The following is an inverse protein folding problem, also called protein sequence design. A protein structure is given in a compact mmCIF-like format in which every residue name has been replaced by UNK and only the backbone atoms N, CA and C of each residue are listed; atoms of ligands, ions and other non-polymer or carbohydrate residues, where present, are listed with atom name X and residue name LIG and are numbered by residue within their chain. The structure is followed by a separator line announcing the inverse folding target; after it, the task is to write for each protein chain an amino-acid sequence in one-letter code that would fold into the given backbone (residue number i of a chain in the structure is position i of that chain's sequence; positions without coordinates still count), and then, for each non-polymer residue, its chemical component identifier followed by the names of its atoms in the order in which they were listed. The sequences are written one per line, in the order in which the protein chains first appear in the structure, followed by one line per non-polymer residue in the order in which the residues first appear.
data_IF_892568833181
#
_entry.id   IF_892568833181
#
_cell.length_a   1.000
_cell.length_b   1.000
_cell.length_c   1.000
_cell.angle_alpha   90.00
_cell.angle_beta   90.00
_cell.angle_gamma   90.00
#
_symmetry.space_group_name_H-M   'P 1'
#
loop_
_entity.id
_entity.type
_entity.pdbx_description
1 polymer ?
#
# COMPACT_ATOMS: atom_id res chain seq x y z
N UNK A 1 9.94 19.40 13.41
CA UNK A 1 11.09 19.17 13.39
C UNK A 1 10.93 17.52 13.49
N UNK A 2 10.11 16.97 14.36
CA UNK A 2 10.10 15.82 15.45
C UNK A 2 9.36 14.81 14.31
N UNK A 3 8.05 15.38 13.56
CA UNK A 3 7.26 14.58 13.20
C UNK A 3 7.90 14.36 11.08
N UNK A 4 8.67 15.41 10.55
CA UNK A 4 9.40 15.12 9.95
C UNK A 4 10.41 13.78 9.80
N UNK A 5 11.41 13.97 10.94
CA UNK A 5 12.13 13.42 11.27
C UNK A 5 11.77 12.16 11.54
N UNK A 6 10.27 11.60 12.04
CA UNK A 6 9.63 10.44 11.81
C UNK A 6 9.39 10.12 10.83
N UNK A 7 8.57 10.79 9.63
CA UNK A 7 8.67 10.37 8.25
C UNK A 7 10.10 10.18 7.39
N UNK A 8 11.19 10.37 7.65
CA UNK A 8 12.35 10.32 7.07
C UNK A 8 12.77 8.62 7.64
N UNK A 9 13.04 8.41 9.08
CA UNK A 9 13.10 7.50 9.37
C UNK A 9 12.49 6.31 8.79
N UNK A 10 10.57 6.45 8.11
CA UNK A 10 10.01 5.20 7.81
C UNK A 10 10.41 5.06 6.42
N UNK A 11 10.61 6.29 5.54
CA UNK A 11 10.73 6.03 4.22
C UNK A 11 12.47 4.91 4.06
N UNK A 12 13.29 5.45 5.13
CA UNK A 12 14.85 4.93 5.77
C UNK A 12 14.32 3.38 5.62
N UNK A 13 13.83 2.80 6.39
CA UNK A 13 13.05 1.60 7.24
C UNK A 13 12.82 0.79 5.65
N UNK A 14 11.32 1.46 5.32
CA UNK A 14 11.07 0.73 4.01
C UNK A 14 12.40 0.86 2.95
N UNK A 15 13.03 1.74 2.14
CA UNK A 15 14.05 1.30 1.60
C UNK A 15 14.74 0.34 1.96
N UNK A 16 16.00 0.57 2.95
CA UNK A 16 16.34 -0.97 3.64
C UNK A 16 15.26 -2.10 3.70
N UNK A 17 14.33 -2.66 3.63
CA UNK A 17 13.64 -3.73 3.32
C UNK A 17 13.38 -4.23 2.09
N UNK A 18 13.02 -3.00 1.18
CA UNK A 18 12.61 -3.33 0.20
C UNK A 18 14.18 -4.37 -0.94
N UNK A 19 15.37 -3.64 -0.02
CA UNK A 19 16.65 -4.07 -0.53
C UNK A 19 17.51 -5.60 0.13
N UNK A 20 16.92 -5.89 1.04
CA UNK A 20 16.49 -7.16 1.56
C UNK A 20 16.21 -7.76 1.18
N UNK A 21 14.48 -7.75 1.21
CA UNK A 21 13.97 -8.61 0.84
C UNK A 21 14.11 -9.10 -0.70
N UNK A 22 14.63 -7.92 -1.88
CA UNK A 22 14.83 -8.34 -2.84
C UNK A 22 16.41 -9.14 -3.08
N UNK A 23 16.67 -8.84 -2.04
CA UNK A 23 17.96 -10.05 -2.28
C UNK A 23 17.77 -11.35 -1.64
N UNK A 24 16.68 -11.52 -0.34
CA UNK A 24 16.33 -12.62 0.14
C UNK A 24 15.27 -13.62 -0.50
N UNK A 25 14.13 -12.78 -1.38
CA UNK A 25 13.27 -13.72 -2.58
C UNK A 25 14.03 -14.19 -3.57
N UNK A 26 15.29 -13.35 -4.20
CA UNK A 26 16.04 -14.09 -5.74
C UNK A 26 15.68 -12.61 -6.57
N UNK A 27 16.97 -12.56 -7.28
CA UNK A 27 16.93 -11.14 -8.25
C UNK A 27 15.88 -11.36 -9.26
N UNK A 28 15.14 -12.04 -9.25
CA UNK A 28 13.70 -12.21 -10.91
C UNK A 28 12.44 -10.92 -10.26
N UNK A 29 13.75 -9.74 -9.99
CA UNK A 29 12.53 -8.80 -10.50
C UNK A 29 12.04 -8.56 -11.69
N UNK A 30 10.83 -9.34 -11.59
CA UNK A 30 10.01 -9.24 -13.07
C UNK A 30 8.82 -8.17 -13.27
N UNK A 31 8.82 -7.05 -14.33
CA UNK A 31 7.60 -5.99 -13.91
C UNK A 31 6.31 -6.51 -14.40
N UNK A 32 5.20 -6.37 -14.13
CA UNK A 32 4.00 -6.74 -15.01
C UNK A 32 3.89 -5.88 -16.34
N UNK A 33 4.21 -4.93 -16.74
CA UNK A 33 4.91 -3.95 -17.60
C UNK A 33 5.24 -4.95 -18.90
N UNK A 34 6.35 -6.14 -18.23
CA UNK A 34 6.42 -7.05 -19.19
C UNK A 34 5.85 -7.92 -19.83
N UNK A 35 4.56 -8.40 -19.26
CA UNK A 35 3.60 -9.36 -19.31
C UNK A 35 2.49 -8.94 -20.02
N UNK A 36 1.45 -9.94 -20.53
CA UNK A 36 0.10 -9.54 -21.03
C UNK A 36 -0.82 -9.12 -19.75
N UNK A 37 -0.21 -8.91 -18.37
CA UNK A 37 -1.29 -8.46 -17.52
C UNK A 37 -0.83 -6.73 -17.28
N UNK A 38 -0.09 -6.21 -18.53
CA UNK A 38 0.30 -4.86 -18.24
C UNK A 38 -1.18 -3.75 -18.44
N UNK A 39 -1.90 -4.07 -19.52
CA UNK A 39 -3.00 -3.78 -20.20
C UNK A 39 -4.16 -3.50 -18.15
N UNK A 40 -4.48 -5.04 -18.08
CA UNK A 40 -4.93 -5.16 -17.29
C UNK A 40 -4.29 -4.09 -15.45
N UNK A 41 -3.54 -4.67 -15.41
CA UNK A 41 -2.76 -3.66 -14.36
C UNK A 41 -3.20 -2.05 -14.23
N UNK A 42 -2.82 -1.57 -15.57
CA UNK A 42 -2.61 -0.30 -15.42
C UNK A 42 -4.27 0.60 -15.28
N UNK A 43 -5.14 -0.73 -16.25
CA UNK A 43 -6.56 -0.12 -16.09
C UNK A 43 -7.25 -0.57 -14.59
N UNK A 44 -6.88 -1.28 -13.92
CA UNK A 44 -7.38 -1.78 -12.77
C UNK A 44 -6.64 -0.54 -11.53
N UNK A 45 -5.10 -0.42 -11.69
CA UNK A 45 -4.99 0.81 -10.73
C UNK A 45 -5.71 2.00 -11.09
N UNK A 46 -6.15 2.27 -12.24
CA UNK A 46 -6.37 3.61 -12.48
C UNK A 46 -7.80 4.01 -12.01
N UNK A 47 -8.70 2.42 -12.16
CA UNK A 47 -10.19 2.77 -12.03
C UNK A 47 -10.05 2.41 -10.49
N UNK A 48 -9.35 1.75 -9.78
CA UNK A 48 -9.26 2.12 -8.07
C UNK A 48 -8.73 3.51 -7.89
N UNK A 49 -7.78 3.69 -8.32
CA UNK A 49 -7.80 5.28 -7.92
C UNK A 49 -8.76 6.25 -7.99
N UNK A 50 -9.46 6.26 -9.25
CA UNK A 50 -10.72 6.86 -9.90
C UNK A 50 -11.96 6.93 -8.69
N UNK A 51 -12.31 5.64 -8.59
CA UNK A 51 -13.28 5.32 -7.51
C UNK A 51 -12.45 5.29 -5.85
N UNK A 52 -11.67 5.56 -5.39
CA UNK A 52 -10.96 6.26 -4.26
C UNK A 52 -11.28 7.61 -3.76
N UNK A 53 -10.93 8.40 -5.26
CA UNK A 53 -10.66 9.98 -5.38
C UNK A 53 -12.14 10.32 -5.15
N UNK A 54 -13.53 10.22 -5.95
CA UNK A 54 -14.34 9.89 -6.36
C UNK A 54 -15.22 9.64 -4.37
N UNK A 55 -14.90 8.78 -3.51
CA UNK A 55 -15.61 8.85 -2.29
C UNK A 55 -14.45 9.43 -1.48
N UNK A 56 -13.38 9.61 -1.68
CA UNK A 56 -12.56 10.46 -1.00
C UNK A 56 -13.45 12.05 -0.68
N UNK A 57 -14.00 12.67 -1.28
CA UNK A 57 -15.06 13.76 -1.74
C UNK A 57 -15.95 13.61 -0.76
N UNK A 58 -16.68 12.76 -0.80
CA UNK A 58 -18.05 12.35 0.25
C UNK A 58 -17.39 12.11 2.03
N UNK A 59 -16.55 12.06 2.25
CA UNK A 59 -15.99 11.46 3.15
C UNK A 59 -15.93 12.28 4.52
N UNK A 60 -15.92 13.14 4.30
CA UNK A 60 -16.15 14.73 5.04
C UNK A 60 -17.16 14.65 5.49
N UNK A 61 -18.12 14.74 4.84
CA UNK A 61 -20.31 15.17 5.01
C UNK A 61 -20.51 13.97 5.99
N UNK A 62 -19.52 12.81 5.90
CA UNK A 62 -20.37 11.35 6.79
C UNK A 62 -20.11 11.88 8.23
N UNK A 63 -21.30 11.40 9.19
CA UNK A 63 -21.42 10.86 10.36
C UNK A 63 -19.68 10.56 10.75
N UNK A 64 -19.27 10.90 11.50
CA UNK A 64 -18.33 10.05 12.53
C UNK A 64 -17.06 10.72 11.43
N UNK A 65 -17.01 11.51 10.69
CA UNK A 65 -15.90 11.42 9.40
C UNK A 65 -14.17 11.07 10.02
N UNK A 66 -14.04 11.27 11.40
CA UNK A 66 -13.23 10.72 11.47
C UNK A 66 -12.84 9.23 11.34
N UNK A 67 -13.62 8.69 11.63
CA UNK A 67 -13.41 6.92 12.06
C UNK A 67 -13.57 6.68 10.42
N UNK A 68 -14.64 7.43 9.93
CA UNK A 68 -15.27 6.89 8.03
C UNK A 68 -13.84 7.28 7.56
N UNK A 69 -12.60 8.64 7.92
CA UNK A 69 -12.02 8.53 6.99
C UNK A 69 -10.41 7.61 7.58
N UNK A 70 -10.71 6.89 8.48
CA UNK A 70 -9.46 5.91 8.88
C UNK A 70 -10.23 4.41 8.04
N UNK A 71 -11.56 3.92 8.05
CA UNK A 71 -11.56 2.87 7.49
C UNK A 71 -11.51 3.20 6.13
N UNK A 72 -11.63 4.24 5.04
CA UNK A 72 -11.50 4.66 4.15
C UNK A 72 -9.94 4.33 3.86
N UNK A 73 -8.98 5.11 4.45
CA UNK A 73 -7.67 4.43 4.28
C UNK A 73 -7.45 3.16 4.07
N UNK A 74 -7.62 2.82 5.90
CA UNK A 74 -7.55 0.81 5.26
C UNK A 74 -8.17 0.42 4.10
N UNK A 75 -9.30 0.44 4.20
CA UNK A 75 -9.74 -0.26 2.99
C UNK A 75 -8.98 -0.25 1.40
N UNK A 76 -8.61 1.43 1.41
CA UNK A 76 -7.84 1.92 0.39
C UNK A 76 -6.30 1.09 0.28
N UNK A 77 -5.75 0.95 1.44
CA UNK A 77 -4.45 0.28 1.24
C UNK A 77 -4.72 -1.32 0.80
N UNK A 78 -5.85 -1.83 1.44
CA UNK A 78 -6.16 -3.03 1.49
C UNK A 78 -6.27 -3.31 0.19
N UNK A 79 -7.24 -2.86 -0.70
CA UNK A 79 -7.58 -3.08 -1.88
C UNK A 79 -6.37 -3.03 -3.24
N UNK A 80 -5.68 -1.56 -2.80
CA UNK A 80 -4.46 -0.90 -3.73
C UNK A 80 -3.36 -2.37 -3.65
N UNK A 81 -2.98 -3.23 -2.60
CA UNK A 81 -1.97 -3.08 -2.25
C UNK A 81 -2.12 -5.21 -2.86
N UNK A 82 -3.52 -5.66 -2.08
CA UNK A 82 -4.26 -6.80 -2.16
C UNK A 82 -4.45 -6.59 -3.63
N UNK A 83 -5.04 -5.79 -4.78
CA UNK A 83 -4.48 -6.15 -6.20
C UNK A 83 -3.10 -6.21 -6.74
N UNK A 84 -2.43 -5.47 -6.51
CA UNK A 84 -0.84 -5.92 -7.18
C UNK A 84 -0.74 -7.11 -6.34
N UNK A 85 -1.08 -7.58 -5.48
CA UNK A 85 -0.21 -9.12 -4.94
C UNK A 85 -0.80 -9.82 -5.54
N UNK A 86 -2.34 -9.73 -6.11
CA UNK A 86 -3.11 -10.70 -7.02
C UNK A 86 -2.50 -10.61 -8.28
N UNK A 87 -2.09 -9.17 -9.24
CA UNK A 87 -1.74 -9.32 -10.03
C UNK A 87 -0.04 -10.11 -10.38
N UNK A 88 0.97 -9.45 -9.40
CA UNK A 88 2.00 -10.48 -9.57
C UNK A 88 1.96 -11.42 -9.15
N UNK A 89 1.48 -12.06 -8.32
CA UNK A 89 0.90 -13.90 -8.41
C UNK A 89 0.53 -14.57 -9.60
N UNK A 90 -0.57 -13.58 -10.23
CA UNK A 90 -1.36 -14.54 -11.48
C UNK A 90 0.12 -14.32 -12.96
N UNK A 91 0.62 -12.90 -12.80
CA UNK A 91 1.40 -12.24 -14.38
C UNK A 91 2.65 -12.73 -14.00
N UNK A 92 3.29 -12.33 -12.64
CA UNK A 92 4.67 -12.72 -12.43
C UNK A 92 4.92 -14.46 -12.21
N UNK A 93 4.88 -15.50 -12.66
CA UNK A 93 4.86 -16.61 -12.53
C UNK A 93 6.34 -16.82 -12.40
N UNK A 94 6.57 -17.65 -10.92
CA UNK A 94 8.11 -18.39 -10.71
C UNK A 94 8.51 -16.78 -9.75
N UNK A 95 8.30 -15.59 -9.88
CA UNK A 95 8.68 -14.55 -9.16
C UNK A 95 7.90 -14.67 -7.83
N UNK A 96 8.45 -14.02 -6.78
CA UNK A 96 8.09 -14.22 -5.05
C UNK A 96 7.83 -12.56 -4.91
N UNK A 97 7.49 -11.96 -5.95
CA UNK A 97 7.65 -10.30 -5.74
C UNK A 97 5.74 -10.09 -5.12
N UNK A 98 4.89 -11.02 -5.37
CA UNK A 98 3.71 -11.11 -4.38
C UNK A 98 3.74 -10.71 -3.18
N UNK A 99 4.99 -11.90 -2.57
CA UNK A 99 5.05 -12.08 -1.01
C UNK A 99 6.03 -10.49 -0.93
N UNK A 100 6.54 -10.21 -1.48
CA UNK A 100 6.79 -8.49 -1.06
C UNK A 100 5.71 -7.83 -1.01
N UNK A 101 5.08 -7.40 -1.78
CA UNK A 101 4.00 -6.79 -1.62
C UNK A 101 2.87 -7.13 -0.83
N UNK A 102 2.90 -8.51 -0.24
CA UNK A 102 2.13 -8.60 1.00
C UNK A 102 2.63 -8.39 2.26
N UNK A 103 4.30 -8.53 2.57
CA UNK A 103 4.99 -7.36 3.58
C UNK A 103 4.96 -6.46 3.87
N UNK A 104 4.67 -5.58 2.42
CA UNK A 104 4.78 -4.52 1.97
C UNK A 104 3.04 -3.56 2.76
N UNK A 105 2.13 -4.51 2.48
CA UNK A 105 0.95 -4.22 3.38
C UNK A 105 1.10 -4.41 4.36
N UNK A 106 1.42 -5.64 4.65
CA UNK A 106 1.53 -5.44 6.88
C UNK A 106 2.18 -4.16 7.20
N UNK A 107 3.51 -4.05 6.33
CA UNK A 107 3.80 -3.05 6.87
C UNK A 107 2.99 -1.59 7.00
N UNK A 108 2.58 -0.97 5.76
CA UNK A 108 1.47 -0.01 5.94
C UNK A 108 0.40 0.18 7.14
N UNK A 109 -0.26 -1.16 6.95
CA UNK A 109 -1.73 -1.40 8.30
C UNK A 109 -0.72 -1.19 9.44
N UNK A 110 0.22 -1.94 10.19
CA UNK A 110 0.99 -1.33 11.38
C UNK A 110 1.07 -0.03 11.13
N UNK A 111 1.83 0.80 10.03
CA UNK A 111 2.45 2.16 10.55
C UNK A 111 1.10 2.89 10.57
N UNK A 112 -0.02 2.68 9.89
CA UNK A 112 -1.34 3.16 10.41
C UNK A 112 -2.00 3.34 11.32
N UNK A 113 -1.77 1.97 12.02
CA UNK A 113 -2.18 1.38 13.25
C UNK A 113 -1.25 2.29 13.94
N UNK A 114 -0.51 2.21 14.15
CA UNK A 114 0.70 3.18 14.97
C UNK A 114 0.32 4.43 14.78
N UNK A 115 0.29 5.10 13.69
CA UNK A 115 -0.36 6.59 13.82
C UNK A 115 -1.21 6.91 14.07
N UNK A 116 -2.60 6.16 14.24
CA UNK A 116 -3.72 5.99 14.75
C UNK A 116 -3.74 5.84 16.60
N UNK A 117 -2.59 5.21 17.16
CA UNK A 117 -2.77 5.02 18.37
C UNK A 117 -1.72 6.29 19.00
N UNK A 118 -0.84 6.74 17.90
CA UNK A 118 -0.13 7.89 18.40
C UNK A 118 -0.98 9.33 18.42
N UNK A 119 -1.83 9.39 17.89
CA UNK A 119 -2.96 10.63 17.30
C UNK A 119 -4.27 10.17 19.02
N UNK A 120 -4.13 9.37 19.05
CA UNK A 120 -5.43 9.01 20.17
C UNK A 120 -4.27 9.80 21.60
N UNK A 121 -2.99 9.71 21.27
CA UNK A 121 -2.07 9.84 22.70
C UNK A 121 -2.40 11.43 23.07
N UNK A 122 -2.78 12.06 22.11
CA UNK A 122 -2.16 13.65 21.56
C UNK A 122 -3.20 14.17 21.88
N UNK A 123 -4.90 13.75 21.50
CA UNK A 123 -5.71 14.38 22.09
C UNK A 123 -6.91 14.16 23.65
#
# INVERSE_FOLDING_TARGET
MKFILFIIMVFAVFGILNKLLGKWLGKDERKIADTEGKMLDRWGRGALLLIFLFILTRVNDMPDANAVMGLYWLIFIILIFGFQSFMEWKYLKGSKEYIKTLIFLGLALSFLGLLYAFRSLLV
#
